data_IF_370512992065
#
_entry.id   IF_370512992065
#
_cell.length_a   1.000
_cell.length_b   1.000
_cell.length_c   1.000
_cell.angle_alpha   90.00
_cell.angle_beta   90.00
_cell.angle_gamma   90.00
#
_symmetry.space_group_name_H-M   'P 1'
#
loop_
_entity.id
_entity.type
_entity.pdbx_description
1 polymer ?
#
# COMPACT_ATOMS: atom_id res chain seq x y z
N UNK A 1 -20.90 -31.38 12.82
CA UNK A 1 -19.69 -31.76 12.30
C UNK A 1 -18.76 -30.84 12.21
N UNK A 2 -17.61 -30.93 12.68
CA UNK A 2 -16.35 -29.97 12.75
C UNK A 2 -16.24 -30.46 11.11
N UNK A 3 -15.38 -28.92 10.46
CA UNK A 3 -14.47 -28.39 9.89
C UNK A 3 -12.92 -28.61 10.23
N UNK A 4 -12.77 -28.29 11.11
CA UNK A 4 -11.14 -27.69 11.81
C UNK A 4 -10.17 -28.85 10.99
N UNK A 5 -10.30 -30.04 10.80
CA UNK A 5 -9.44 -30.93 10.30
C UNK A 5 -9.19 -30.54 9.13
N UNK A 6 -10.34 -30.63 8.07
CA UNK A 6 -9.67 -29.86 6.83
C UNK A 6 -8.88 -29.06 6.24
N UNK A 7 -8.10 -29.46 5.20
CA UNK A 7 -7.33 -28.68 4.45
C UNK A 7 -8.30 -27.10 4.27
N UNK A 8 -7.37 -26.24 4.36
CA UNK A 8 -7.53 -24.93 3.95
C UNK A 8 -6.96 -24.09 2.96
N UNK A 9 -7.24 -23.18 2.08
CA UNK A 9 -6.61 -22.38 1.02
C UNK A 9 -6.04 -21.55 1.59
N UNK A 10 -4.82 -21.45 1.16
CA UNK A 10 -3.92 -20.89 1.57
C UNK A 10 -3.09 -19.81 0.53
N UNK A 11 -2.71 -18.60 0.88
CA UNK A 11 -2.32 -17.42 -0.30
C UNK A 11 -0.68 -17.71 0.11
N UNK A 12 0.14 -17.81 -1.37
CA UNK A 12 1.42 -18.00 -1.62
C UNK A 12 2.09 -16.07 -1.39
N UNK A 13 3.01 -16.23 -1.06
CA UNK A 13 3.63 -14.72 -1.31
C UNK A 13 3.36 -14.58 -2.69
N UNK A 14 3.80 -15.27 -3.91
CA UNK A 14 3.90 -15.36 -5.13
C UNK A 14 1.91 -14.68 -5.73
N UNK A 15 1.32 -14.94 -5.03
CA UNK A 15 0.00 -14.45 -5.74
C UNK A 15 0.21 -12.76 -5.59
N UNK A 16 0.52 -12.43 -4.54
CA UNK A 16 0.58 -10.96 -4.64
C UNK A 16 1.40 -10.52 -5.95
N UNK A 17 2.11 -10.92 -6.69
CA UNK A 17 2.44 -10.95 -7.96
C UNK A 17 1.40 -11.27 -9.28
N UNK A 18 0.96 -12.10 -8.93
CA UNK A 18 -0.14 -12.58 -10.24
C UNK A 18 -1.34 -11.84 -9.67
N UNK A 19 -1.61 -11.41 -8.84
CA UNK A 19 -2.69 -10.58 -8.65
C UNK A 19 -2.79 -8.73 -9.42
N UNK A 20 -1.17 -8.93 -8.80
CA UNK A 20 -0.97 -7.24 -9.03
C UNK A 20 -1.41 -6.92 -10.98
N UNK A 21 -1.20 -8.23 -11.87
CA UNK A 21 -0.80 -8.59 -13.07
C UNK A 21 -2.55 -8.18 -13.56
N UNK A 22 -3.64 -7.85 -12.80
CA UNK A 22 -5.07 -7.41 -12.90
C UNK A 22 -4.67 -6.44 -13.97
N UNK A 23 -3.90 -5.48 -13.67
CA UNK A 23 -3.59 -3.88 -13.81
C UNK A 23 -3.13 -3.39 -15.23
N UNK A 24 -3.78 -3.80 -16.42
CA UNK A 24 -2.62 -3.39 -17.91
C UNK A 24 -2.45 -2.03 -17.63
N UNK A 25 -3.49 -1.02 -16.68
CA UNK A 25 -3.18 0.24 -16.68
C UNK A 25 -2.76 0.85 -15.79
N UNK A 26 -1.64 1.27 -15.79
CA UNK A 26 -1.11 1.64 -14.24
C UNK A 26 -2.38 3.13 -13.34
N UNK A 27 -2.80 4.04 -13.74
CA UNK A 27 -3.83 4.89 -13.78
C UNK A 27 -4.79 4.12 -13.34
N UNK A 28 -5.57 3.04 -13.36
CA UNK A 28 -6.39 2.38 -12.96
C UNK A 28 -5.99 1.57 -11.63
N UNK A 29 -4.71 1.08 -11.40
CA UNK A 29 -4.49 0.87 -10.18
C UNK A 29 -4.48 2.14 -8.93
N UNK A 30 -4.10 3.42 -9.40
CA UNK A 30 -3.79 4.62 -8.86
C UNK A 30 -5.32 4.83 -8.58
N UNK A 31 -6.73 4.67 -9.32
CA UNK A 31 -7.91 4.64 -9.23
C UNK A 31 -8.55 4.01 -8.22
N UNK A 32 -8.04 2.43 -8.12
CA UNK A 32 -8.75 1.92 -6.86
C UNK A 32 -8.23 2.35 -5.65
N UNK A 33 -7.27 3.00 -5.71
CA UNK A 33 -6.71 3.65 -4.39
C UNK A 33 -7.50 5.00 -3.89
N UNK A 34 -8.10 5.64 -5.23
CA UNK A 34 -8.98 6.75 -4.94
C UNK A 34 -10.13 6.74 -4.67
N UNK A 35 -11.38 5.31 -5.01
CA UNK A 35 -12.10 4.67 -4.77
C UNK A 35 -12.16 4.29 -3.51
N UNK A 36 -10.82 3.86 -2.92
CA UNK A 36 -11.16 3.29 -1.61
C UNK A 36 -11.47 4.83 -0.54
N UNK A 37 -10.66 5.97 -0.67
CA UNK A 37 -10.66 7.25 -0.48
C UNK A 37 -12.09 7.96 -0.19
N UNK A 38 -12.44 7.49 -1.73
CA UNK A 38 -14.11 8.03 -1.73
C UNK A 38 -15.09 7.26 -0.88
N UNK A 39 -15.11 5.69 -0.81
CA UNK A 39 -15.75 5.21 -0.10
C UNK A 39 -15.85 4.86 1.35
N UNK A 40 -14.55 5.70 1.62
CA UNK A 40 -14.26 6.06 3.29
C UNK A 40 -14.87 7.88 3.44
N UNK A 41 -15.55 8.14 2.67
CA UNK A 41 -16.36 9.53 2.73
C UNK A 41 -15.45 10.67 2.57
N UNK A 42 -14.00 10.28 2.46
CA UNK A 42 -12.97 11.84 2.16
C UNK A 42 -14.01 13.15 1.34
N UNK A 43 -13.55 13.89 1.71
CA UNK A 43 -13.85 15.14 0.74
C UNK A 43 -12.75 15.98 0.74
N UNK A 44 -11.08 15.30 0.94
CA UNK A 44 -9.93 15.73 0.25
C UNK A 44 -9.21 14.56 0.66
N UNK A 45 -8.48 14.35 -0.71
CA UNK A 45 -7.56 13.15 -1.13
C UNK A 45 -6.04 13.99 -1.47
N UNK A 46 -5.20 13.94 -1.08
CA UNK A 46 -3.71 14.61 -1.47
C UNK A 46 -2.91 13.05 -1.63
N UNK A 47 -2.52 13.08 -3.39
CA UNK A 47 -1.58 12.48 -3.86
C UNK A 47 -0.57 12.85 -4.14
N UNK A 48 0.49 12.89 -3.30
CA UNK A 48 2.10 13.52 -3.56
C UNK A 48 3.20 12.65 -3.68
N UNK A 49 4.58 13.14 -4.25
CA UNK A 49 5.32 12.70 -3.71
C UNK A 49 6.65 12.45 -2.37
N UNK A 50 7.00 12.17 -1.73
CA UNK A 50 7.86 12.21 -1.12
C UNK A 50 9.81 11.17 -1.39
N UNK A 51 10.34 12.00 -1.66
CA UNK A 51 11.90 11.94 -2.36
C UNK A 51 12.24 11.12 -1.11
N UNK A 52 13.08 9.90 -1.65
CA UNK A 52 13.90 8.95 -0.51
C UNK A 52 15.04 7.89 -1.82
N UNK A 53 16.01 8.82 -2.19
CA UNK A 53 17.10 8.45 -3.00
C UNK A 53 17.77 6.82 -2.87
N UNK A 54 17.56 6.00 -1.23
CA UNK A 54 17.91 4.84 -1.37
C UNK A 54 16.61 4.03 -1.83
N UNK A 55 15.86 4.57 -1.84
CA UNK A 55 14.99 3.87 -2.63
C UNK A 55 14.53 3.30 -3.31
N UNK A 56 14.33 2.20 -4.54
CA UNK A 56 14.39 1.99 -5.80
C UNK A 56 12.81 3.02 -6.47
N UNK A 57 13.30 3.55 -7.55
CA UNK A 57 12.25 4.70 -7.85
C UNK A 57 12.78 5.74 -7.65
N UNK A 58 13.53 6.47 -6.53
CA UNK A 58 13.81 6.98 -5.74
C UNK A 58 12.87 8.46 -5.15
N UNK A 59 11.28 7.94 -5.08
CA UNK A 59 10.56 8.40 -4.75
C UNK A 59 9.75 7.59 -3.70
N UNK A 60 8.47 8.10 -2.86
CA UNK A 60 7.47 6.87 -2.34
C UNK A 60 5.80 7.67 -3.11
N UNK A 61 5.34 7.10 -3.60
CA UNK A 61 3.96 7.62 -4.22
C UNK A 61 3.14 7.12 -2.42
N UNK A 62 2.63 8.56 -2.13
CA UNK A 62 1.78 8.94 -1.03
C UNK A 62 0.31 9.50 -1.73
N UNK A 63 -0.48 8.23 -0.91
CA UNK A 63 -1.82 8.97 -0.77
C UNK A 63 -2.78 9.88 0.69
N UNK A 64 -3.33 10.74 1.11
CA UNK A 64 -3.29 10.54 2.36
C UNK A 64 -5.16 11.58 2.00
N UNK A 65 -5.71 10.96 2.74
CA UNK A 65 -7.12 10.95 2.78
C UNK A 65 -7.53 11.48 4.44
N UNK A 66 -8.65 12.64 4.35
CA UNK A 66 -9.43 13.10 5.40
C UNK A 66 -10.65 11.99 5.60
N UNK A 67 -11.04 11.20 5.49
CA UNK A 67 -12.20 9.92 5.60
C UNK A 67 -12.32 9.46 7.36
N UNK A 68 -12.82 8.51 6.84
CA UNK A 68 -13.60 7.53 8.38
C UNK A 68 -12.29 6.98 8.98
N UNK A 69 -11.09 6.62 8.28
CA UNK A 69 -10.18 5.89 8.53
C UNK A 69 -10.71 4.58 9.23
N UNK A 70 -9.73 3.66 9.61
CA UNK A 70 -10.13 2.29 10.19
C UNK A 70 -9.67 2.07 11.50
N UNK A 71 -10.68 1.25 12.24
CA UNK A 71 -9.96 0.77 13.79
C UNK A 71 -9.28 -0.78 13.49
N UNK A 72 -8.48 -0.92 14.55
CA UNK A 72 -7.60 -2.33 14.41
C UNK A 72 -8.64 -3.91 13.43
N UNK A 73 -10.13 -3.52 14.20
CA UNK A 73 -10.29 -5.09 13.06
C UNK A 73 -10.62 -4.24 12.24
N UNK A 74 -10.78 -3.16 11.49
CA UNK A 74 -11.54 -3.02 9.84
C UNK A 74 -9.76 -3.32 9.16
N UNK A 75 -8.77 -2.60 9.61
CA UNK A 75 -7.56 -2.65 9.59
C UNK A 75 -7.22 -3.86 8.96
N UNK A 76 -7.51 -5.39 10.06
CA UNK A 76 -7.67 -6.89 9.73
C UNK A 76 -8.29 -7.30 8.84
N UNK A 77 -9.18 -6.74 8.70
CA UNK A 77 -10.02 -6.89 7.54
C UNK A 77 -9.30 -6.67 6.45
N UNK A 78 -8.61 -5.73 6.14
CA UNK A 78 -8.06 -5.41 4.89
C UNK A 78 -7.42 -6.78 4.12
N UNK A 79 -6.37 -7.47 4.97
CA UNK A 79 -5.28 -8.38 4.57
C UNK A 79 -6.12 -9.68 4.10
N UNK A 80 -7.49 -9.70 4.83
CA UNK A 80 -8.44 -10.79 4.13
C UNK A 80 -8.85 -10.62 2.91
N UNK A 81 -8.47 -11.28 1.80
CA UNK A 81 -8.56 -11.39 0.45
C UNK A 81 -9.86 -11.75 0.67
N UNK A 82 -10.62 -11.16 -0.55
CA UNK A 82 -12.31 -10.78 -0.82
C UNK A 82 -13.14 -11.32 0.48
N UNK A 83 -12.59 -10.31 1.38
CA UNK A 83 -13.76 -9.56 2.71
C UNK A 83 -13.96 -7.96 2.12
N UNK A 84 -15.12 -7.83 1.84
CA UNK A 84 -15.35 -6.17 1.92
C UNK A 84 -16.88 -5.99 2.97
N UNK A 85 -16.32 -5.58 3.49
CA UNK A 85 -17.72 -4.84 4.84
C UNK A 85 -18.79 -4.04 3.88
N UNK A 86 -18.63 -3.72 2.78
CA UNK A 86 -18.80 -2.76 1.93
C UNK A 86 -20.29 -3.52 0.92
N UNK A 87 -19.92 -5.27 0.80
CA UNK A 87 -21.08 -5.90 0.61
C UNK A 87 -22.43 -5.93 0.91
N UNK A 88 -23.18 -4.62 0.67
CA UNK A 88 -24.19 -5.27 0.85
C UNK A 88 -25.10 -4.68 -0.17
N UNK A 89 -26.17 -5.12 -0.46
CA UNK A 89 -27.15 -5.02 -1.66
C UNK A 89 -27.50 -3.87 -2.10
N UNK A 90 -27.69 -2.63 -0.82
CA UNK A 90 -28.20 -0.96 -1.00
C UNK A 90 -26.85 -0.43 -0.78
N UNK A 91 -25.31 -0.31 -1.13
CA UNK A 91 -24.35 0.10 -0.87
C UNK A 91 -23.89 0.67 -1.99
N UNK A 92 -23.72 2.05 -2.32
CA UNK A 92 -22.95 2.78 -3.42
C UNK A 92 -21.65 2.75 -3.87
N UNK A 93 -20.52 1.66 -2.59
CA UNK A 93 -19.59 1.83 -2.37
C UNK A 93 -19.07 1.16 -3.85
N UNK A 94 -17.49 1.73 -4.04
CA UNK A 94 -17.05 1.13 -5.18
C UNK A 94 -16.30 0.14 -5.22
N UNK A 95 -15.78 0.19 -3.77
CA UNK A 95 -14.76 -1.35 -3.29
C UNK A 95 -15.67 -2.53 -3.00
N UNK A 96 -16.21 -3.35 -4.24
CA UNK A 96 -16.97 -4.29 -3.17
C UNK A 96 -16.23 -5.62 -3.45
N UNK A 97 -15.00 -5.79 -4.01
CA UNK A 97 -14.38 -7.00 -4.37
C UNK A 97 -13.30 -7.22 -3.40
N UNK A 98 -12.93 -6.45 -2.22
CA UNK A 98 -11.98 -6.26 -1.61
C UNK A 98 -10.34 -6.48 -1.75
N UNK A 99 -10.47 -6.12 -3.28
CA UNK A 99 -9.13 -6.81 -3.35
C UNK A 99 -8.02 -5.32 -4.44
N UNK A 100 -8.86 -4.09 -4.64
CA UNK A 100 -8.13 -3.10 -5.46
C UNK A 100 -6.72 -2.93 -4.56
N UNK A 101 -6.73 -2.32 -3.13
CA UNK A 101 -5.78 -1.89 -2.35
C UNK A 101 -4.35 -2.80 -2.44
N UNK A 102 -4.66 -4.59 -2.62
CA UNK A 102 -3.54 -5.27 -3.12
C UNK A 102 -3.17 -5.39 -4.53
N UNK A 103 -4.01 -5.29 -5.47
CA UNK A 103 -3.82 -5.28 -6.86
C UNK A 103 -3.12 -4.11 -7.31
N UNK A 104 -3.96 -3.16 -7.00
CA UNK A 104 -3.36 -1.72 -7.15
C UNK A 104 -1.89 -1.44 -6.58
N UNK A 105 -1.72 -1.48 -5.15
CA UNK A 105 -0.64 -1.36 -4.68
C UNK A 105 0.35 -1.80 -5.42
N UNK A 106 0.50 -3.37 -5.71
CA UNK A 106 1.47 -4.30 -5.68
C UNK A 106 1.53 -3.96 -7.42
N UNK A 107 0.86 -3.32 -8.00
CA UNK A 107 1.13 -2.44 -9.46
C UNK A 107 2.20 -1.47 -9.33
N UNK A 108 2.10 -0.81 -8.98
CA UNK A 108 2.74 0.12 -8.34
C UNK A 108 3.88 0.37 -7.81
N UNK A 109 4.46 -0.76 -6.98
CA UNK A 109 5.47 -0.55 -6.39
C UNK A 109 5.41 -2.26 -5.23
N UNK A 110 6.55 -2.35 -4.65
CA UNK A 110 7.06 -3.54 -4.33
C UNK A 110 6.22 -3.76 -2.76
N UNK A 111 6.33 -3.00 -2.41
CA UNK A 111 6.28 -2.52 -0.78
C UNK A 111 5.04 -1.24 -0.70
N UNK A 112 4.21 -1.53 0.47
CA UNK A 112 3.00 -0.57 1.09
C UNK A 112 3.27 -0.46 2.15
N UNK A 113 3.24 0.79 2.65
CA UNK A 113 2.93 1.01 3.98
C UNK A 113 1.58 1.67 4.29
N UNK A 114 0.97 1.42 5.37
CA UNK A 114 -0.15 2.32 5.33
C UNK A 114 -0.57 2.24 7.13
N UNK A 115 -1.01 3.79 7.22
CA UNK A 115 -0.96 4.23 8.78
C UNK A 115 -2.78 4.65 8.26
N UNK A 116 -3.72 4.56 9.59
CA UNK A 116 -4.48 4.40 9.70
C UNK A 116 -5.47 4.67 10.84
N UNK A 117 -6.06 6.35 10.77
CA UNK A 117 -6.51 6.62 12.36
C UNK A 117 -8.21 6.69 12.30
N UNK A 118 -8.74 6.19 13.20
CA UNK A 118 -10.20 6.23 13.71
C UNK A 118 -10.51 6.07 15.61
N UNK A 119 -10.79 7.24 15.52
CA UNK A 119 -11.42 7.71 16.79
C UNK A 119 -9.73 7.73 18.03
N UNK A 120 -10.14 6.84 19.09
CA UNK A 120 -8.64 6.39 19.95
C UNK A 120 -8.03 5.40 19.68
N UNK A 121 -8.03 4.80 18.17
CA UNK A 121 -6.85 4.14 17.84
C UNK A 121 -6.63 4.58 16.79
N UNK A 122 -4.97 3.96 16.09
CA UNK A 122 -4.30 4.21 15.38
C UNK A 122 -3.64 2.54 14.98
N UNK A 123 -3.41 2.51 13.50
CA UNK A 123 -3.03 1.12 13.25
C UNK A 123 -2.15 1.50 11.93
N UNK A 124 -1.40 0.31 11.90
CA UNK A 124 -0.27 0.62 10.85
C UNK A 124 -0.79 -0.66 9.83
N UNK A 125 -0.25 -0.84 8.66
CA UNK A 125 -0.34 -1.97 8.14
C UNK A 125 0.53 -2.16 6.99
N UNK A 126 1.65 -3.33 7.15
CA UNK A 126 2.70 -3.75 6.46
C UNK A 126 2.90 -4.37 5.60
N UNK A 127 2.68 -3.99 4.13
CA UNK A 127 2.72 -5.27 3.09
C UNK A 127 4.08 -5.13 2.63
N UNK A 128 5.23 -5.93 2.67
CA UNK A 128 6.23 -5.68 1.95
C UNK A 128 6.80 -7.24 1.14
N UNK A 129 6.92 -6.70 -0.32
CA UNK A 129 7.87 -7.89 -0.89
C UNK A 129 9.07 -7.47 -0.40
N UNK A 130 10.08 -6.97 0.10
CA UNK A 130 11.14 -6.99 0.37
C UNK A 130 11.44 -7.72 1.63
N UNK A 131 10.48 -7.79 2.54
CA UNK A 131 10.54 -8.53 3.35
C UNK A 131 10.66 -9.83 3.79
N UNK A 132 9.59 -10.87 2.54
CA UNK A 132 9.40 -12.06 2.24
C UNK A 132 10.69 -12.42 1.60
N UNK A 133 10.73 -11.57 0.62
CA UNK A 133 12.09 -11.90 0.02
C UNK A 133 13.49 -12.29 0.75
N UNK A 134 13.63 -11.00 1.30
CA UNK A 134 15.14 -11.47 2.33
C UNK A 134 14.63 -12.23 3.32
N UNK A 135 13.76 -12.27 3.84
CA UNK A 135 13.37 -13.72 4.89
C UNK A 135 12.90 -15.34 4.36
N UNK A 136 13.27 -15.18 3.02
CA UNK A 136 12.54 -16.12 2.02
C UNK A 136 11.39 -16.89 2.38
N UNK A 137 10.47 -16.33 2.83
CA UNK A 137 9.11 -16.23 3.02
C UNK A 137 8.13 -16.91 2.33
N UNK A 138 7.08 -18.03 2.36
CA UNK A 138 6.60 -18.41 1.32
C UNK A 138 5.39 -18.13 1.63
N UNK A 139 4.57 -18.07 3.01
CA UNK A 139 3.37 -17.70 3.09
C UNK A 139 3.69 -15.73 3.35
N UNK A 140 2.12 -15.12 2.97
CA UNK A 140 1.60 -13.72 3.50
C UNK A 140 1.68 -13.38 4.65
N UNK A 141 3.13 -12.82 5.31
CA UNK A 141 3.00 -12.25 6.61
C UNK A 141 3.09 -10.76 6.69
N UNK A 142 1.91 -10.16 7.72
CA UNK A 142 1.85 -8.32 7.17
C UNK A 142 1.47 -7.95 8.75
N UNK A 143 2.69 -7.51 9.44
CA UNK A 143 2.54 -6.57 10.52
C UNK A 143 1.29 -5.45 10.63
N UNK A 144 1.14 -5.57 11.61
CA UNK A 144 -0.35 -4.60 12.04
C UNK A 144 -0.13 -4.30 13.41
N UNK A 145 0.41 -3.51 13.87
CA UNK A 145 1.01 -3.03 15.05
C UNK A 145 -0.49 -2.10 15.58
N UNK A 146 -1.04 -1.86 16.34
CA UNK A 146 -1.88 -1.02 17.21
C UNK A 146 -2.17 -0.16 18.14
N UNK A 147 -2.32 1.13 18.43
CA UNK A 147 -2.11 1.82 19.31
C UNK A 147 -3.18 2.54 19.52
N UNK A 148 -2.81 3.26 20.52
CA UNK A 148 -4.00 3.77 21.34
C UNK A 148 -3.52 5.65 20.74
N UNK A 149 -4.50 6.31 20.13
CA UNK A 149 -4.25 7.56 19.34
C UNK A 149 -3.40 8.60 20.64
N UNK A 150 -4.51 8.77 21.61
CA UNK A 150 -3.91 9.64 22.91
C UNK A 150 -2.70 9.84 23.68
N UNK A 151 -1.76 8.40 23.67
CA UNK A 151 -0.81 8.04 24.48
C UNK A 151 0.32 6.96 23.57
N UNK A 152 0.12 7.06 22.43
CA UNK A 152 0.62 6.09 21.49
C UNK A 152 1.00 4.96 21.64
N UNK A 153 0.73 4.33 23.24
CA UNK A 153 1.08 2.96 23.52
C UNK A 153 0.20 1.73 22.62
N UNK A 154 0.97 0.93 22.76
CA UNK A 154 0.29 -0.64 22.32
C UNK A 154 -0.92 -0.81 22.71
N UNK A 155 -1.76 -0.94 21.52
CA UNK A 155 -3.34 -1.49 21.59
C UNK A 155 -2.75 -2.78 21.88
N UNK A 156 -3.29 -3.96 22.63
CA UNK A 156 -3.54 -5.60 22.66
C UNK A 156 -4.55 -5.55 23.69
N UNK A 157 -5.07 -6.82 23.76
CA UNK A 157 -5.66 -7.57 24.97
C UNK A 157 -4.53 -8.73 25.33
N UNK A 158 -4.14 -8.98 26.32
CA UNK A 158 -3.29 -10.10 27.34
C UNK A 158 -4.19 -10.85 27.40
N UNK A 159 -5.76 -10.74 27.99
CA UNK A 159 -6.24 -11.41 28.81
C UNK A 159 -7.23 -12.64 27.21
N UNK A 160 -7.46 -11.77 26.07
CA UNK A 160 -7.31 -12.60 24.69
C UNK A 160 -6.35 -13.37 24.43
N UNK A 161 -4.94 -12.98 24.22
CA UNK A 161 -3.85 -13.29 23.18
C UNK A 161 -2.77 -12.87 24.34
N UNK A 162 -2.33 -13.70 25.32
CA UNK A 162 -0.83 -13.69 25.76
C UNK A 162 0.38 -13.53 25.27
N UNK A 163 -0.03 -13.84 23.66
CA UNK A 163 1.23 -13.77 23.39
C UNK A 163 1.60 -12.61 21.95
N UNK A 164 0.45 -11.23 22.95
CA UNK A 164 0.27 -10.26 21.58
C UNK A 164 1.09 -9.36 21.78
N UNK A 165 1.82 -9.04 23.17
CA UNK A 165 3.29 -8.29 23.42
C UNK A 165 4.01 -8.28 22.62
N UNK A 166 4.54 -9.72 22.53
CA UNK A 166 5.43 -10.51 21.51
C UNK A 166 5.28 -10.29 20.16
N UNK A 167 4.57 -10.66 19.71
CA UNK A 167 3.37 -10.04 18.57
C UNK A 167 3.75 -8.60 17.71
N UNK A 168 3.27 -8.12 18.33
CA UNK A 168 3.36 -6.52 18.40
C UNK A 168 5.11 -6.04 18.62
N UNK A 169 5.86 -6.38 19.31
CA UNK A 169 7.16 -6.15 19.31
C UNK A 169 7.97 -6.90 18.30
N UNK A 170 7.51 -7.70 17.78
CA UNK A 170 7.32 -8.76 16.12
C UNK A 170 7.49 -7.97 15.29
N UNK A 171 6.02 -7.00 15.29
CA UNK A 171 5.52 -6.42 13.87
C UNK A 171 6.33 -5.13 14.15
N UNK A 172 6.72 -4.43 15.18
CA UNK A 172 7.19 -3.20 15.02
C UNK A 172 8.94 -3.62 14.31
N UNK A 173 9.66 -4.65 14.62
CA UNK A 173 10.63 -4.84 14.31
C UNK A 173 10.79 -5.28 13.29
N UNK A 174 9.61 -5.77 12.17
CA UNK A 174 9.51 -5.72 10.80
C UNK A 174 9.39 -4.41 10.40
N UNK A 175 8.74 -3.70 10.78
CA UNK A 175 8.48 -2.53 10.39
C UNK A 175 9.85 -1.35 10.39
N UNK A 176 10.41 -1.64 11.42
CA UNK A 176 11.69 -0.96 11.52
C UNK A 176 13.19 -1.53 10.84
N UNK A 177 13.20 -2.54 10.62
CA UNK A 177 13.97 -3.13 9.58
C UNK A 177 14.01 -2.64 7.73
N UNK A 178 12.44 -3.33 7.64
CA UNK A 178 12.19 -3.10 6.40
C UNK A 178 11.95 -2.08 5.63
N UNK A 179 10.71 -0.83 6.51
CA UNK A 179 10.10 -0.06 6.10
C UNK A 179 11.22 0.99 6.05
N UNK A 180 10.62 2.39 5.28
CA UNK A 180 11.69 3.56 5.16
C UNK A 180 11.45 4.27 6.41
N UNK A 181 11.00 4.16 7.50
CA UNK A 181 10.81 4.38 8.77
C UNK A 181 11.87 3.58 9.92
N UNK A 182 12.79 3.80 9.92
CA UNK A 182 13.72 2.95 11.07
C UNK A 182 13.97 3.29 12.50
N UNK A 183 13.13 4.37 12.82
CA UNK A 183 12.85 4.59 14.50
C UNK A 183 11.44 4.99 14.47
N UNK A 184 10.75 4.91 16.32
CA UNK A 184 9.24 5.09 16.29
C UNK A 184 9.32 6.39 16.00
N UNK A 185 10.16 7.49 16.48
CA UNK A 185 9.78 8.90 16.00
C UNK A 185 9.66 9.10 14.20
N UNK A 186 10.22 8.34 13.59
CA UNK A 186 10.46 8.27 11.96
C UNK A 186 8.75 8.06 11.74
N UNK A 187 8.30 6.54 12.24
CA UNK A 187 7.01 6.08 12.25
C UNK A 187 6.06 7.60 12.89
N UNK A 188 6.24 7.31 14.17
CA UNK A 188 4.82 8.16 14.54
C UNK A 188 4.58 9.55 13.34
N UNK A 189 5.90 9.71 13.31
CA UNK A 189 5.58 11.53 12.09
C UNK A 189 4.98 11.14 11.21
N UNK A 190 4.64 9.80 10.34
CA UNK A 190 3.73 9.65 9.67
C UNK A 190 2.03 9.59 10.18
N UNK A 191 1.69 9.17 11.38
CA UNK A 191 0.81 9.77 12.09
C UNK A 191 0.05 11.03 12.33
N UNK A 192 1.18 12.09 12.38
CA UNK A 192 1.30 13.06 12.54
C UNK A 192 1.36 14.27 11.13
N UNK A 193 1.00 13.31 10.34
CA UNK A 193 0.21 13.51 8.95
C UNK A 193 -0.82 13.54 8.73
N UNK A 194 -1.57 12.84 9.24
CA UNK A 194 -2.95 12.65 9.15
C UNK A 194 -4.08 13.97 9.90
N UNK A 195 -3.04 14.90 10.32
CA UNK A 195 -3.81 16.13 11.56
C UNK A 195 -4.73 16.56 11.52
N UNK A 196 -5.57 16.83 10.39
CA UNK A 196 -7.18 17.04 10.06
C UNK A 196 -7.88 16.98 11.00
N UNK A 197 -8.13 15.77 11.31
CA UNK A 197 -9.73 14.79 11.90
C UNK A 197 -9.09 13.97 12.75
N UNK A 198 -10.36 13.52 13.25
CA UNK A 198 -9.93 12.16 14.95
C UNK A 198 -10.01 10.74 13.75
N UNK A 199 -10.15 11.31 12.37
CA UNK A 199 -9.61 10.27 11.55
C UNK A 199 -8.93 10.31 10.11
N UNK A 200 -8.53 9.48 9.55
CA UNK A 200 -8.17 9.36 7.90
C UNK A 200 -6.71 8.15 7.31
N UNK A 201 -6.56 8.39 6.39
CA UNK A 201 -5.41 7.35 6.08
C UNK A 201 -4.38 7.67 4.95
N UNK A 202 -3.31 7.37 5.45
CA UNK A 202 -2.25 7.87 4.67
C UNK A 202 -1.36 6.50 3.73
N UNK A 203 -1.58 6.09 3.11
CA UNK A 203 -0.90 4.82 2.18
C UNK A 203 0.46 5.59 1.60
N UNK A 204 1.22 4.43 1.57
CA UNK A 204 2.54 5.27 0.95
C UNK A 204 3.33 3.59 0.37
N UNK A 205 3.31 3.56 -0.89
CA UNK A 205 4.09 3.16 -2.15
C UNK A 205 5.19 3.15 -2.38
N UNK A 206 6.19 2.32 -2.36
CA UNK A 206 7.54 2.61 -2.74
C UNK A 206 8.16 1.29 -3.01
N UNK A 207 9.34 1.41 -3.42
CA UNK A 207 10.32 0.51 -4.04
C UNK A 207 9.32 0.41 -5.67
N UNK A 208 9.22 1.31 -6.58
CA UNK A 208 8.53 1.42 -7.26
C UNK A 208 8.84 0.49 -8.30
N UNK A 209 7.92 0.34 -9.51
CA UNK A 209 8.29 -0.83 -10.34
C UNK A 209 9.09 0.17 -11.82
N UNK A 210 9.80 -0.08 -12.24
CA UNK A 210 10.87 0.46 -13.15
C UNK A 210 10.88 -0.06 -14.63
N UNK A 211 10.76 0.80 -15.80
CA UNK A 211 10.98 0.87 -16.98
C UNK A 211 12.36 -0.01 -17.39
N UNK A 212 12.27 -0.73 -18.61
CA UNK A 212 13.91 -1.33 -19.03
C UNK A 212 15.09 -0.03 -18.77
N UNK A 213 14.82 1.16 -19.20
CA UNK A 213 15.63 2.16 -18.98
C UNK A 213 16.33 2.21 -17.36
N UNK A 214 15.81 1.98 -16.71
CA UNK A 214 15.48 2.10 -14.64
C UNK A 214 14.92 3.28 -14.45
N UNK A 215 14.25 3.92 -15.08
CA UNK A 215 13.21 4.96 -14.81
C UNK A 215 12.04 4.45 -14.07
N UNK A 216 11.53 5.02 -12.91
CA UNK A 216 10.25 5.09 -12.83
C UNK A 216 9.31 5.23 -13.84
N UNK A 217 8.30 3.78 -14.05
CA UNK A 217 6.94 3.82 -14.85
C UNK A 217 5.81 5.30 -14.61
N UNK A 218 6.18 6.08 -13.51
CA UNK A 218 5.46 7.47 -13.16
C UNK A 218 6.71 8.54 -13.34
N UNK A 219 6.50 9.35 -14.04
CA UNK A 219 7.40 10.64 -13.72
C UNK A 219 6.66 12.05 -13.19
N UNK A 220 7.32 12.23 -12.51
CA UNK A 220 6.92 13.51 -11.49
C UNK A 220 7.71 14.47 -11.32
N UNK A 221 8.33 14.55 -12.52
CA UNK A 221 10.01 16.02 -12.41
C UNK A 221 9.74 16.52 -13.72
N UNK A 222 9.22 15.97 -14.47
CA UNK A 222 8.30 16.93 -16.36
C UNK A 222 7.13 18.16 -15.57
N UNK A 223 6.42 17.69 -15.19
CA UNK A 223 5.60 18.41 -14.10
C UNK A 223 5.42 18.10 -12.80
N UNK A 224 5.92 18.95 -11.78
CA UNK A 224 6.14 19.48 -10.38
C UNK A 224 4.53 18.93 -9.97
N UNK A 225 3.41 19.52 -10.45
CA UNK A 225 2.08 19.50 -10.44
C UNK A 225 1.06 18.40 -10.64
N UNK A 226 1.92 17.28 -11.25
CA UNK A 226 1.61 16.09 -11.94
C UNK A 226 1.98 14.84 -11.53
N UNK A 227 1.12 13.66 -12.27
CA UNK A 227 2.11 12.40 -12.10
C UNK A 227 1.33 11.65 -13.68
N UNK A 228 2.48 12.17 -14.56
CA UNK A 228 2.26 11.53 -15.91
C UNK A 228 2.74 10.27 -16.09
N UNK A 229 2.67 9.70 -17.03
CA UNK A 229 3.57 8.02 -16.87
C UNK A 229 4.87 7.80 -18.00
N UNK A 230 5.94 7.90 -17.71
CA UNK A 230 7.32 7.80 -18.36
C UNK A 230 6.65 7.30 -19.71
N UNK A 231 6.78 7.80 -20.80
CA UNK A 231 7.14 7.37 -21.79
C UNK A 231 8.58 6.70 -21.99
N UNK A 232 8.94 5.67 -22.62
CA UNK A 232 10.01 4.99 -23.06
C UNK A 232 10.85 5.91 -24.20
N UNK A 233 11.62 6.66 -24.12
CA UNK A 233 12.48 7.04 -24.91
C UNK A 233 12.67 6.24 -26.12
N UNK A 234 11.37 6.81 -27.56
CA UNK A 234 11.92 6.39 -28.78
C UNK A 234 13.26 7.01 -29.02
N UNK A 235 14.12 6.44 -28.96
CA UNK A 235 15.10 7.14 -29.70
C UNK A 235 15.17 7.76 -30.83
N UNK A 236 14.02 9.10 -30.96
CA UNK A 236 13.52 9.66 -32.36
C UNK A 236 14.90 10.55 -33.09
N UNK A 237 15.62 9.79 -33.17
CA UNK A 237 17.26 10.23 -34.00
C UNK A 237 17.66 8.73 -34.73
N UNK A 238 17.10 7.50 -35.27
CA UNK A 238 17.86 6.90 -36.21
C UNK A 238 16.85 6.06 -36.57
N UNK A 239 15.95 6.61 -37.31
CA UNK A 239 15.23 5.99 -38.54
C UNK A 239 15.18 6.85 -39.94
N UNK A 240 16.04 8.00 -40.42
CA UNK A 240 16.10 8.42 -41.62
C UNK A 240 16.82 7.38 -42.41
N UNK A 241 16.59 6.18 -42.55
CA UNK A 241 17.07 5.23 -43.43
C UNK A 241 16.24 5.81 -44.76
N UNK A 242 17.07 6.84 -45.37
CA UNK A 242 17.29 6.61 -47.05
C UNK A 242 16.20 5.88 -47.77
N UNK A 243 15.39 7.43 -48.68
CA UNK A 243 15.53 6.48 -49.44
C UNK A 243 15.97 6.83 -50.71
N UNK A 244 15.89 5.92 -51.07
CA UNK A 244 17.04 6.07 -52.47
C UNK A 244 15.75 5.51 -53.39
N UNK A 245 15.70 6.87 -54.62
CA UNK A 245 15.17 6.37 -55.55
C UNK A 245 15.73 5.28 -56.44
N UNK A 246 15.40 4.02 -57.05
CA UNK A 246 15.52 3.78 -58.12
C UNK A 246 14.91 3.34 -58.97
N UNK A 247 14.71 4.28 -60.54
CA UNK A 247 13.93 3.87 -61.79
C UNK A 247 14.49 2.49 -62.20
#
# INVERSE_FOLDING_TARGET
MSYSSLSKAQLSFEYLHTNSTTHEFLFGAIAELIDNARDAHATELDIFTAQNAELRGGYMLCLRDNGCGMDPQETKDIITFGRSAKRSDESSAIGMYGNGLKSGSMRIGNDLILFTKKEDTMSALFLSRTFHEAESLDEVIVPLPCFRADTRQPLYDLAEDPTAAERHQTEMAVIYKYSPFKTEKEFFAQFDKLNSGSSGTLLMIYNLKLLDNGQPELDVTTDPTDVLLASPDFDDETDLGVYSDHE
#
